data_IF_866812167407
#
_entry.id   IF_866812167407
#
_cell.length_a   1.000
_cell.length_b   1.000
_cell.length_c   1.000
_cell.angle_alpha   90.00
_cell.angle_beta   90.00
_cell.angle_gamma   90.00
#
_symmetry.space_group_name_H-M   'P 1'
#
loop_
_entity.id
_entity.type
_entity.pdbx_description
1 polymer ?
#
# COMPACT_ATOMS: atom_id res chain seq x y z
N UNK A 1 -27.63 16.16 -2.54
CA UNK A 1 -26.42 16.37 -3.04
C UNK A 1 -25.50 15.14 -3.37
N UNK A 2 -26.30 14.58 -4.72
CA UNK A 2 -26.17 13.33 -5.21
C UNK A 2 -25.37 12.89 -6.49
N UNK A 3 -24.81 12.26 -6.26
CA UNK A 3 -24.12 10.65 -7.13
C UNK A 3 -23.29 11.28 -8.28
N UNK A 4 -22.77 12.30 -8.61
CA UNK A 4 -22.03 13.00 -9.55
C UNK A 4 -20.74 12.79 -9.21
N UNK A 5 -20.20 12.98 -7.97
CA UNK A 5 -18.28 12.88 -7.43
C UNK A 5 -17.56 11.67 -7.34
N UNK A 6 -18.51 10.56 -7.80
CA UNK A 6 -17.81 9.02 -7.73
C UNK A 6 -16.40 9.10 -8.94
N UNK A 7 -15.00 9.25 -8.32
CA UNK A 7 -14.31 9.15 -9.36
C UNK A 7 -14.10 7.73 -10.38
N UNK A 8 -14.84 7.01 -9.31
CA UNK A 8 -14.59 4.97 -10.51
C UNK A 8 -16.08 5.37 -11.52
N UNK A 9 -16.79 6.61 -11.44
CA UNK A 9 -17.87 6.61 -12.10
C UNK A 9 -17.49 7.50 -13.52
N UNK A 10 -16.67 8.54 -13.15
CA UNK A 10 -16.14 9.57 -13.89
C UNK A 10 -14.54 8.83 -14.57
N UNK A 11 -13.88 8.02 -14.41
CA UNK A 11 -12.89 7.44 -14.42
C UNK A 11 -13.66 6.66 -16.09
N UNK A 12 -14.55 5.92 -15.38
CA UNK A 12 -15.25 4.38 -16.85
C UNK A 12 -16.09 4.91 -17.72
N UNK A 13 -16.58 6.43 -17.40
CA UNK A 13 -17.16 7.70 -18.21
C UNK A 13 -16.18 8.12 -19.63
N UNK A 14 -15.12 8.47 -18.88
CA UNK A 14 -13.83 8.99 -19.73
C UNK A 14 -13.42 8.22 -20.43
N UNK A 15 -13.21 6.80 -20.00
CA UNK A 15 -12.66 5.47 -20.98
C UNK A 15 -13.57 5.09 -22.16
N UNK A 16 -15.26 4.98 -21.65
CA UNK A 16 -16.24 5.07 -22.98
C UNK A 16 -16.07 5.92 -23.76
N UNK A 17 -15.56 7.38 -23.43
CA UNK A 17 -15.65 8.11 -24.35
C UNK A 17 -14.22 8.15 -25.53
N UNK A 18 -13.05 7.90 -24.93
CA UNK A 18 -11.56 7.61 -25.45
C UNK A 18 -11.95 6.48 -26.29
N UNK A 19 -12.30 5.47 -26.08
CA UNK A 19 -12.32 4.57 -26.45
C UNK A 19 -13.78 4.63 -28.56
N UNK A 20 -14.16 5.88 -27.91
CA UNK A 20 -15.11 6.07 -28.92
C UNK A 20 -14.92 6.91 -30.35
N UNK A 21 -13.10 7.72 -29.51
CA UNK A 21 -12.85 8.55 -30.66
C UNK A 21 -11.53 8.57 -30.60
N UNK A 22 -10.80 6.96 -30.59
CA UNK A 22 -9.52 6.94 -30.68
C UNK A 22 -8.57 8.00 -32.31
N UNK A 23 -8.33 9.29 -31.87
CA UNK A 23 -7.64 9.91 -33.01
C UNK A 23 -6.58 9.96 -33.03
N UNK A 24 -5.82 8.25 -33.42
CA UNK A 24 -4.58 8.65 -34.24
C UNK A 24 -4.90 9.15 -36.16
N UNK A 25 -3.43 9.34 -36.00
CA UNK A 25 -3.05 10.32 -37.10
C UNK A 25 -3.71 9.28 -38.33
N UNK A 26 -3.55 7.77 -38.30
CA UNK A 26 -3.93 7.16 -39.31
C UNK A 26 -4.74 6.75 -39.75
N UNK A 27 -5.77 6.48 -38.36
CA UNK A 27 -7.48 6.97 -38.81
C UNK A 27 -8.40 7.72 -39.51
N UNK A 28 -7.38 8.83 -39.32
CA UNK A 28 -7.97 10.24 -39.62
C UNK A 28 -7.73 10.48 -40.99
N UNK A 29 -6.68 9.87 -41.53
CA UNK A 29 -6.39 9.82 -42.80
C UNK A 29 -6.63 8.54 -44.03
N UNK A 30 -7.52 7.42 -43.06
CA UNK A 30 -7.94 6.85 -43.61
C UNK A 30 -9.33 6.99 -44.86
N UNK A 31 -9.73 7.89 -44.53
CA UNK A 31 -10.96 8.06 -45.41
C UNK A 31 -10.24 8.88 -46.74
N UNK A 32 -8.65 9.56 -46.67
CA UNK A 32 -8.38 10.19 -47.32
C UNK A 32 -7.50 9.36 -48.27
N UNK A 33 -6.78 8.20 -47.87
CA UNK A 33 -6.28 7.21 -48.19
C UNK A 33 -7.29 5.90 -49.42
N UNK A 34 -8.46 6.01 -48.88
CA UNK A 34 -9.35 5.35 -49.18
C UNK A 34 -9.95 6.28 -50.64
N UNK A 35 -10.09 7.44 -50.56
CA UNK A 35 -10.54 8.18 -51.52
C UNK A 35 -9.30 8.64 -53.10
N UNK A 36 -8.08 8.49 -52.21
CA UNK A 36 -6.93 8.25 -53.31
C UNK A 36 -6.93 7.16 -54.17
N UNK A 37 -7.43 6.12 -53.75
CA UNK A 37 -7.46 4.66 -54.07
C UNK A 37 -8.28 4.67 -55.17
N UNK A 38 -9.60 4.79 -55.09
CA UNK A 38 -11.05 4.73 -55.46
C UNK A 38 -10.57 6.35 -56.78
N UNK A 39 -9.84 7.17 -56.91
CA UNK A 39 -9.53 7.94 -58.10
C UNK A 39 -8.93 6.66 -59.08
N UNK A 40 -7.36 6.55 -58.17
CA UNK A 40 -6.81 5.83 -59.29
C UNK A 40 -7.08 4.46 -59.61
N UNK A 41 -8.25 3.97 -59.26
CA UNK A 41 -8.90 2.63 -59.71
C UNK A 41 -10.10 3.33 -61.19
N UNK A 42 -10.54 4.47 -60.90
CA UNK A 42 -11.53 5.10 -62.00
C UNK A 42 -10.10 5.47 -62.93
N UNK A 43 -9.16 6.01 -62.99
CA UNK A 43 -8.25 6.52 -63.73
C UNK A 43 -7.90 5.56 -64.46
N UNK A 44 -7.60 4.40 -64.42
CA UNK A 44 -7.12 2.68 -64.96
C UNK A 44 -8.40 2.17 -65.16
N UNK A 45 -9.01 2.46 -65.42
CA UNK A 45 -10.34 1.63 -66.14
C UNK A 45 -10.56 1.96 -67.63
N UNK A 46 -10.66 3.53 -67.98
CA UNK A 46 -10.90 4.11 -68.94
C UNK A 46 -10.35 4.15 -70.41
N UNK A 47 -8.92 3.39 -70.41
CA UNK A 47 -8.47 3.52 -71.79
C UNK A 47 -8.13 2.19 -72.31
N UNK A 48 -8.71 1.75 -73.62
CA UNK A 48 -9.01 0.50 -74.11
C UNK A 48 -7.82 0.45 -75.47
N UNK A 49 -6.77 1.46 -75.75
CA UNK A 49 -6.17 1.93 -76.21
C UNK A 49 -4.63 1.83 -76.24
N UNK A 50 -3.74 0.68 -76.49
CA UNK A 50 -2.51 0.46 -75.92
C UNK A 50 -1.70 1.89 -76.61
N UNK A 51 -1.10 2.63 -75.90
CA UNK A 51 0.11 3.53 -75.41
C UNK A 51 1.51 3.27 -74.42
N UNK A 52 2.13 2.36 -74.38
CA UNK A 52 3.40 1.96 -72.95
C UNK A 52 2.87 3.42 -72.04
N UNK A 53 2.55 2.39 -70.83
CA UNK A 53 2.63 2.70 -69.18
C UNK A 53 4.05 3.33 -69.56
N UNK A 54 4.29 4.32 -69.64
CA UNK A 54 5.21 4.93 -68.76
C UNK A 54 5.39 4.34 -66.97
N UNK A 55 5.43 3.05 -66.47
CA UNK A 55 5.64 2.64 -65.23
C UNK A 55 7.28 3.06 -65.13
N UNK A 56 7.71 4.25 -65.05
CA UNK A 56 8.56 3.94 -63.58
C UNK A 56 8.48 3.51 -62.86
N UNK A 57 9.14 2.32 -61.95
CA UNK A 57 8.75 2.24 -60.65
C UNK A 57 8.65 3.28 -59.61
N UNK A 58 7.28 3.09 -59.53
CA UNK A 58 6.95 4.11 -58.41
C UNK A 58 6.70 2.94 -57.09
N UNK A 59 7.72 3.21 -56.10
CA UNK A 59 8.09 2.37 -54.88
C UNK A 59 6.50 2.72 -54.19
N UNK A 60 5.82 1.32 -54.71
CA UNK A 60 4.28 1.21 -53.66
C UNK A 60 4.93 0.39 -52.04
N UNK A 61 6.27 0.52 -52.14
CA UNK A 61 6.97 -0.25 -51.16
C UNK A 61 6.53 0.66 -49.51
N UNK A 62 6.38 2.00 -49.02
CA UNK A 62 5.99 2.94 -48.48
C UNK A 62 4.79 2.91 -47.72
N UNK A 63 3.49 2.23 -48.88
CA UNK A 63 2.31 1.72 -47.95
C UNK A 63 2.21 1.31 -46.57
N UNK A 64 3.31 -0.06 -46.36
CA UNK A 64 3.03 -1.31 -46.20
C UNK A 64 3.14 -0.91 -44.29
N UNK A 65 3.25 0.09 -43.71
CA UNK A 65 3.24 0.98 -42.48
C UNK A 65 3.91 1.82 -42.30
N UNK A 66 2.58 2.74 -42.27
CA UNK A 66 2.90 4.82 -42.40
C UNK A 66 3.26 4.79 -40.91
N UNK A 67 4.75 4.60 -40.91
CA UNK A 67 5.24 5.01 -39.66
C UNK A 67 5.40 7.36 -39.11
N UNK A 68 5.15 7.46 -38.16
CA UNK A 68 5.10 9.47 -38.60
C UNK A 68 6.73 9.47 -39.25
N UNK A 69 7.82 8.66 -39.27
CA UNK A 69 8.88 8.99 -39.89
C UNK A 69 9.25 8.96 -41.44
N UNK A 70 8.20 7.87 -41.69
CA UNK A 70 8.30 7.32 -42.94
C UNK A 70 7.42 8.41 -43.94
N UNK A 71 6.27 8.51 -43.57
CA UNK A 71 5.32 10.12 -43.89
C UNK A 71 6.10 11.03 -44.31
N UNK A 72 7.25 11.31 -43.24
CA UNK A 72 8.22 13.08 -43.58
C UNK A 72 8.91 12.72 -44.93
N UNK A 73 9.47 11.53 -44.96
CA UNK A 73 10.75 11.24 -45.80
C UNK A 73 9.61 10.72 -47.33
N UNK A 74 8.56 10.42 -47.48
CA UNK A 74 7.50 10.15 -48.54
C UNK A 74 7.34 11.54 -48.87
N UNK A 75 6.85 12.41 -48.00
CA UNK A 75 6.71 14.28 -48.72
C UNK A 75 7.85 14.60 -48.84
N UNK A 76 8.83 14.75 -48.76
CA UNK A 76 9.84 15.02 -48.87
C UNK A 76 10.22 14.33 -50.77
N UNK A 77 10.24 13.09 -50.62
CA UNK A 77 10.33 12.22 -51.90
C UNK A 77 9.31 13.01 -53.15
N UNK A 78 8.23 13.13 -53.00
CA UNK A 78 7.10 13.38 -53.78
C UNK A 78 7.00 14.94 -54.00
N UNK A 79 7.64 15.74 -53.41
CA UNK A 79 7.50 17.52 -53.73
C UNK A 79 9.00 17.49 -54.74
N UNK A 80 10.07 16.35 -54.76
CA UNK A 80 11.18 16.51 -55.18
C UNK A 80 10.29 15.95 -56.65
N UNK A 81 9.23 14.70 -56.54
CA UNK A 81 9.27 13.95 -58.07
C UNK A 81 8.13 14.63 -58.48
N UNK A 82 7.78 15.74 -58.13
CA UNK A 82 6.10 16.53 -58.87
C UNK A 82 7.20 17.88 -59.19
N UNK A 83 7.94 17.96 -58.31
CA UNK A 83 9.15 19.46 -59.61
C UNK A 83 9.85 18.46 -60.44
N UNK A 84 10.33 17.68 -60.52
CA UNK A 84 10.79 17.22 -61.72
C UNK A 84 10.09 16.59 -62.56
N UNK A 85 9.06 16.17 -62.62
CA UNK A 85 7.75 15.48 -63.46
C UNK A 85 6.86 17.30 -63.60
N UNK A 86 7.37 18.32 -63.39
CA UNK A 86 6.59 19.31 -63.22
C UNK A 86 7.48 20.11 -64.55
N UNK A 87 9.00 20.20 -64.52
CA UNK A 87 9.57 20.20 -65.13
C UNK A 87 9.70 19.77 -66.43
N UNK A 88 10.13 18.46 -66.62
CA UNK A 88 10.12 17.59 -67.55
C UNK A 88 8.87 18.08 -68.76
N UNK A 89 7.49 18.06 -68.08
CA UNK A 89 6.22 18.14 -68.73
C UNK A 89 6.34 19.36 -69.20
N UNK A 90 6.42 20.63 -68.97
CA UNK A 90 6.61 22.05 -69.00
C UNK A 90 7.58 22.08 -70.47
N UNK A 91 9.02 21.43 -70.07
CA UNK A 91 10.03 21.34 -71.28
C UNK A 91 9.34 20.57 -72.53
N UNK A 92 8.45 19.50 -72.19
CA UNK A 92 8.13 18.66 -73.43
C UNK A 92 7.08 19.50 -74.11
N UNK A 93 6.27 20.23 -73.12
CA UNK A 93 4.94 20.84 -73.63
C UNK A 93 5.40 22.06 -74.65
N UNK A 94 6.28 22.35 -74.46
CA UNK A 94 7.09 23.65 -74.60
C UNK A 94 7.91 23.56 -76.21
N UNK A 95 8.58 22.49 -75.78
CA UNK A 95 9.54 22.34 -77.30
C UNK A 95 8.24 21.64 -78.26
N UNK A 96 7.45 20.89 -77.77
CA UNK A 96 6.22 20.63 -79.27
C UNK A 96 5.74 21.71 -79.38
N UNK A 97 4.85 22.63 -78.45
CA UNK A 97 4.53 24.02 -79.03
C UNK A 97 5.60 24.41 -80.25
N UNK A 98 6.72 25.06 -79.61
CA UNK A 98 7.78 25.30 -80.38
C UNK A 98 7.92 24.89 -81.77
N UNK A 99 8.04 23.24 -82.07
CA UNK A 99 8.46 22.39 -83.07
C UNK A 99 6.94 22.23 -83.81
N UNK A 100 5.61 22.49 -83.38
CA UNK A 100 4.15 23.04 -84.36
C UNK A 100 4.29 24.53 -84.52
N UNK A 101 4.38 25.20 -83.93
CA UNK A 101 4.44 26.48 -84.36
C UNK A 101 5.59 27.05 -85.85
N UNK A 102 6.53 26.43 -85.49
CA UNK A 102 7.60 26.33 -86.86
C UNK A 102 7.14 25.00 -88.04
N UNK A 103 6.36 24.12 -87.78
CA UNK A 103 6.23 22.96 -88.97
C UNK A 103 4.98 23.18 -88.98
N UNK A 104 3.79 24.11 -88.46
CA UNK A 104 2.53 24.15 -88.59
C UNK A 104 2.05 24.97 -89.77
N UNK A 105 1.12 24.52 -90.77
CA UNK A 105 1.14 24.96 -91.35
C UNK A 105 -0.95 25.75 -91.51
N UNK A 106 -0.93 26.72 -91.73
CA UNK A 106 -0.72 27.97 -91.56
C UNK A 106 0.42 28.13 -90.31
N UNK A 107 1.57 28.89 -90.42
CA UNK A 107 2.80 29.19 -89.62
C UNK A 107 2.01 30.47 -88.03
N UNK A 108 2.24 29.87 -87.20
CA UNK A 108 1.61 30.96 -86.11
C UNK A 108 2.33 31.97 -85.80
N UNK A 109 1.93 33.24 -86.41
CA UNK A 109 2.30 34.38 -85.87
C UNK A 109 1.79 34.91 -84.89
N UNK A 110 2.53 35.65 -83.95
CA UNK A 110 2.46 36.19 -82.82
C UNK A 110 2.12 37.32 -82.54
N UNK A 111 1.05 37.82 -82.63
CA UNK A 111 0.17 39.10 -82.83
C UNK A 111 1.22 39.67 -81.19
N UNK A 112 1.70 40.76 -81.18
CA UNK A 112 2.31 41.82 -80.17
C UNK A 112 0.88 42.24 -79.18
N UNK A 113 0.16 42.33 -79.55
CA UNK A 113 -1.06 42.98 -79.45
C UNK A 113 -2.09 41.49 -78.03
N UNK A 114 -1.81 40.67 -79.00
CA UNK A 114 -2.26 39.48 -77.86
C UNK A 114 -1.55 38.93 -77.16
N UNK A 115 0.13 39.22 -77.28
CA UNK A 115 0.64 38.99 -76.09
C UNK A 115 0.56 40.24 -74.89
N UNK A 116 0.37 41.57 -75.40
CA UNK A 116 0.56 42.21 -74.36
C UNK A 116 -1.16 41.70 -73.27
N UNK A 117 -2.25 41.20 -74.04
CA UNK A 117 -3.04 40.73 -73.36
C UNK A 117 -3.24 40.24 -72.41
N UNK A 118 -2.35 38.88 -73.23
CA UNK A 118 -1.89 37.50 -72.62
C UNK A 118 -0.84 37.67 -70.98
N UNK A 119 0.04 38.64 -71.77
CA UNK A 119 0.77 39.34 -70.07
C UNK A 119 -0.15 39.98 -68.94
N UNK A 120 -1.14 41.09 -69.53
CA UNK A 120 -2.02 41.91 -68.53
C UNK A 120 -2.90 40.10 -67.76
N UNK A 121 -3.57 39.32 -68.15
CA UNK A 121 -3.92 38.20 -67.64
C UNK A 121 -3.24 37.70 -67.13
N UNK A 122 -1.86 37.02 -67.23
CA UNK A 122 -0.87 36.31 -66.49
C UNK A 122 -0.75 37.57 -65.47
N UNK A 123 -0.58 38.43 -65.32
CA UNK A 123 -0.20 39.52 -64.32
C UNK A 123 -1.50 39.43 -63.10
N UNK A 124 -2.36 39.41 -63.59
CA UNK A 124 -3.98 39.65 -63.00
C UNK A 124 -4.16 37.83 -62.22
N UNK A 125 -3.48 36.92 -63.04
CA UNK A 125 -3.73 35.29 -62.26
C UNK A 125 -2.76 35.47 -61.46
N UNK A 126 -1.28 36.08 -61.90
CA UNK A 126 -0.25 35.93 -60.77
C UNK A 126 -0.39 36.48 -59.15
N UNK A 127 -1.07 37.50 -59.36
CA UNK A 127 -1.79 38.56 -58.32
C UNK A 127 -2.57 37.57 -56.99
N UNK A 128 -3.60 36.89 -58.13
CA UNK A 128 -4.57 36.49 -57.50
C UNK A 128 -3.86 34.77 -56.91
N UNK A 129 -2.74 34.09 -57.07
CA UNK A 129 -2.56 33.00 -56.62
C UNK A 129 -1.42 33.43 -55.57
N UNK A 130 -0.72 34.55 -55.84
CA UNK A 130 -0.09 35.12 -54.61
C UNK A 130 -1.01 35.32 -53.65
N UNK A 131 -1.82 36.06 -53.67
CA UNK A 131 -3.40 36.35 -52.26
C UNK A 131 -3.35 34.91 -51.78
N UNK A 132 -3.66 34.14 -52.91
CA UNK A 132 -4.49 32.59 -52.21
C UNK A 132 -3.26 31.81 -51.73
N UNK A 133 -1.96 32.13 -51.98
CA UNK A 133 -0.59 31.63 -51.50
C UNK A 133 -0.39 31.82 -50.08
N UNK A 134 -0.60 33.06 -50.06
CA UNK A 134 -0.37 33.44 -48.65
C UNK A 134 -1.42 33.53 -47.50
N UNK A 135 -2.70 33.28 -48.10
CA UNK A 135 -4.34 33.08 -47.30
C UNK A 135 -3.42 31.21 -46.86
N UNK A 136 -2.78 30.38 -47.63
CA UNK A 136 -2.88 29.11 -47.44
C UNK A 136 -1.44 29.36 -46.49
N UNK A 137 -0.67 29.55 -46.63
CA UNK A 137 0.23 29.59 -45.36
C UNK A 137 0.06 30.17 -44.60
N UNK A 138 -0.64 31.02 -44.35
CA UNK A 138 -1.43 31.79 -42.85
C UNK A 138 -2.42 30.60 -42.36
N UNK A 139 -3.26 29.89 -42.99
CA UNK A 139 -4.11 28.84 -42.65
C UNK A 139 -3.32 27.73 -42.20
N UNK A 140 -1.81 27.31 -42.73
CA UNK A 140 -1.70 26.26 -42.67
C UNK A 140 -0.80 26.62 -41.07
N UNK A 141 -0.09 27.88 -40.88
CA UNK A 141 0.32 28.54 -40.03
C UNK A 141 -0.76 28.45 -38.91
N UNK A 142 -1.52 28.31 -38.85
CA UNK A 142 -2.78 28.70 -37.91
C UNK A 142 -2.52 27.20 -37.21
N UNK A 143 -3.29 25.95 -38.34
CA UNK A 143 -3.51 25.14 -37.84
C UNK A 143 -2.28 24.20 -37.51
N UNK A 144 -0.57 24.37 -37.56
CA UNK A 144 0.27 23.93 -37.02
C UNK A 144 0.15 23.98 -35.68
N UNK A 145 -0.19 25.96 -35.50
CA UNK A 145 -0.33 26.46 -33.61
C UNK A 145 -1.27 25.85 -32.89
N UNK A 146 -3.09 25.54 -33.40
CA UNK A 146 -3.57 24.20 -33.08
C UNK A 146 -3.64 23.45 -32.61
N UNK A 147 -2.63 22.72 -33.62
CA UNK A 147 -2.28 21.33 -33.71
C UNK A 147 -1.37 21.01 -32.39
N UNK A 148 -0.40 21.96 -32.35
CA UNK A 148 0.63 21.99 -30.93
C UNK A 148 -0.03 22.36 -29.95
N UNK A 149 -1.00 23.59 -29.39
CA UNK A 149 -2.21 23.40 -28.35
C UNK A 149 -2.53 22.13 -27.86
N UNK A 150 -3.31 21.64 -29.16
CA UNK A 150 -4.16 20.61 -28.97
C UNK A 150 -3.61 19.51 -28.47
N UNK A 151 -2.51 19.21 -28.92
CA UNK A 151 -1.22 18.47 -28.59
C UNK A 151 -1.30 17.92 -27.02
N UNK A 152 -0.37 19.56 -26.75
CA UNK A 152 -0.41 19.68 -25.02
C UNK A 152 -1.69 19.82 -24.40
N UNK A 153 -2.82 19.86 -24.46
CA UNK A 153 -3.83 19.98 -23.77
C UNK A 153 -4.07 18.44 -23.52
N UNK A 154 -4.37 17.92 -25.06
CA UNK A 154 -4.40 15.90 -24.66
C UNK A 154 -3.70 15.35 -24.10
N UNK A 155 -2.13 15.82 -24.09
CA UNK A 155 -1.05 15.34 -23.13
C UNK A 155 -1.37 15.48 -20.98
N UNK A 156 -1.79 16.64 -21.74
CA UNK A 156 -2.38 17.37 -19.96
C UNK A 156 -3.54 16.30 -19.37
N UNK A 157 -4.46 16.45 -20.59
CA UNK A 157 -6.08 15.30 -20.05
C UNK A 157 -5.26 14.00 -19.73
N UNK A 158 -4.11 13.76 -20.50
CA UNK A 158 -4.29 12.00 -20.15
C UNK A 158 -2.93 11.95 -18.92
N UNK A 159 -2.02 12.82 -18.39
CA UNK A 159 -1.71 13.04 -17.21
C UNK A 159 -3.24 12.88 -16.30
N UNK A 160 -3.61 13.72 -15.99
CA UNK A 160 -4.99 14.00 -15.24
C UNK A 160 -5.68 12.58 -15.38
N UNK A 161 -6.08 11.79 -16.30
CA UNK A 161 -6.83 10.53 -16.16
C UNK A 161 -6.27 9.59 -15.67
N UNK A 162 -4.62 9.41 -15.78
CA UNK A 162 -3.89 8.77 -15.05
C UNK A 162 -3.78 8.51 -13.41
N UNK A 163 -4.03 10.10 -13.28
CA UNK A 163 -4.20 10.43 -11.89
C UNK A 163 -5.89 10.18 -11.27
N UNK A 164 -6.67 10.41 -11.68
CA UNK A 164 -7.82 9.82 -11.87
C UNK A 164 -7.81 8.59 -11.40
N UNK A 165 -7.26 7.93 -12.62
CA UNK A 165 -7.83 5.90 -12.38
C UNK A 165 -6.87 5.94 -10.94
N UNK A 166 -6.04 6.23 -9.74
CA UNK A 166 -5.13 6.31 -8.83
C UNK A 166 -6.37 6.47 -7.89
N UNK A 167 -6.94 7.47 -7.70
CA UNK A 167 -7.60 7.74 -6.63
C UNK A 167 -9.12 7.06 -6.03
N UNK A 168 -9.99 6.00 -6.77
CA UNK A 168 -10.79 4.96 -6.25
C UNK A 168 -9.75 4.45 -4.91
N UNK A 169 -8.73 3.56 -5.70
CA UNK A 169 -7.87 3.04 -5.06
C UNK A 169 -7.26 3.67 -3.50
N UNK A 170 -7.07 4.68 -3.54
CA UNK A 170 -6.76 5.84 -2.65
C UNK A 170 -7.35 6.05 -1.88
N UNK A 171 -8.74 6.31 -2.05
CA UNK A 171 -10.39 6.50 -1.55
C UNK A 171 -10.45 5.21 -0.75
N UNK A 172 -10.44 3.85 -1.29
CA UNK A 172 -10.88 2.83 -0.72
C UNK A 172 -9.35 2.09 -0.16
N UNK A 173 -8.44 2.48 0.25
CA UNK A 173 -7.39 2.30 1.12
C UNK A 173 -7.75 3.66 2.39
N UNK A 174 -8.01 4.68 2.07
CA UNK A 174 -8.04 5.77 3.34
C UNK A 174 -9.44 5.18 4.23
N UNK A 175 -10.48 4.72 3.39
CA UNK A 175 -11.84 4.28 3.81
C UNK A 175 -11.50 2.44 4.64
N UNK A 176 -10.60 2.18 4.44
CA UNK A 176 -10.10 1.02 5.22
C UNK A 176 -9.01 1.41 6.57
N UNK A 177 -8.58 2.33 6.34
CA UNK A 177 -7.21 3.14 7.64
C UNK A 177 -8.65 3.49 8.43
N UNK A 178 -9.60 4.23 7.84
CA UNK A 178 -10.68 4.86 8.62
C UNK A 178 -11.30 3.67 9.78
N UNK A 179 -11.74 2.75 9.10
CA UNK A 179 -12.47 1.62 9.43
C UNK A 179 -11.44 0.63 10.86
N UNK A 180 -10.03 0.80 9.96
CA UNK A 180 -9.26 0.25 10.97
C UNK A 180 -8.87 1.41 12.31
N UNK A 181 -8.70 2.46 11.92
CA UNK A 181 -8.61 3.56 13.60
C UNK A 181 -10.00 3.77 13.80
N UNK A 182 -10.86 3.51 13.26
CA UNK A 182 -12.66 3.59 14.54
C UNK A 182 -11.78 2.58 15.19
N UNK A 183 -12.15 0.72 14.75
CA UNK A 183 -12.03 -0.20 15.17
C UNK A 183 -10.86 -0.37 16.63
N UNK A 184 -9.78 0.48 16.37
CA UNK A 184 -8.82 0.48 17.26
C UNK A 184 -9.17 1.65 18.35
N UNK A 185 -9.88 2.60 18.21
CA UNK A 185 -10.45 3.56 18.94
C UNK A 185 -11.48 2.52 19.76
N UNK A 186 -12.42 1.89 19.21
CA UNK A 186 -13.54 1.03 20.13
C UNK A 186 -13.04 0.22 20.86
N UNK A 187 -11.93 -0.54 20.25
CA UNK A 187 -11.36 -1.51 21.24
C UNK A 187 -10.89 -1.01 22.27
N UNK A 188 -9.45 -0.07 22.51
CA UNK A 188 -9.07 0.90 23.41
C UNK A 188 -10.25 1.70 24.61
N UNK A 189 -11.67 2.14 23.76
CA UNK A 189 -12.52 2.35 24.66
C UNK A 189 -13.13 1.20 25.61
N UNK A 190 -13.38 0.34 24.91
CA UNK A 190 -14.00 -1.53 25.44
C UNK A 190 -13.10 -1.87 26.51
N UNK A 191 -11.72 -1.72 26.37
CA UNK A 191 -10.34 -2.07 27.12
C UNK A 191 -10.19 -0.96 28.33
N UNK A 192 -10.55 -0.06 27.81
CA UNK A 192 -10.90 1.03 29.48
C UNK A 192 -12.20 1.20 30.00
N UNK A 193 -13.07 0.63 29.27
CA UNK A 193 -14.58 0.24 30.14
C UNK A 193 -13.84 -0.22 31.10
N UNK A 194 -13.35 -1.18 31.27
CA UNK A 194 -12.56 -2.44 32.31
C UNK A 194 -12.30 -1.35 33.51
N UNK A 195 -11.65 0.09 33.28
CA UNK A 195 -11.10 0.51 34.26
C UNK A 195 -11.36 2.13 33.68
N UNK A 196 -12.42 2.06 34.88
CA UNK A 196 -12.67 3.93 34.63
C UNK A 196 -11.53 5.28 34.84
N UNK A 197 -10.70 4.41 35.52
CA UNK A 197 -9.35 5.95 36.37
C UNK A 197 -9.16 6.23 35.03
N UNK A 198 -9.10 4.68 33.77
CA UNK A 198 -8.09 5.16 32.95
C UNK A 198 -8.93 5.82 31.51
N UNK A 199 -10.06 6.39 32.46
CA UNK A 199 -11.16 7.46 30.93
C UNK A 199 -11.03 8.50 31.59
N UNK A 200 -10.07 9.42 32.35
CA UNK A 200 -10.18 10.27 32.92
C UNK A 200 -9.31 11.24 31.80
N UNK A 201 -10.10 12.92 31.56
CA UNK A 201 -9.23 13.73 31.07
C UNK A 201 -8.05 14.19 31.90
N UNK A 202 -7.34 14.57 30.80
CA UNK A 202 -5.82 14.60 31.44
C UNK A 202 -5.33 15.21 32.44
N UNK A 203 -6.09 16.03 32.98
CA UNK A 203 -6.38 17.11 34.31
C UNK A 203 -6.84 16.05 35.11
N UNK A 204 -7.39 15.39 35.27
CA UNK A 204 -8.30 14.99 35.89
C UNK A 204 -7.12 13.40 36.29
N UNK A 205 -6.32 12.53 35.12
CA UNK A 205 -5.34 11.41 35.87
C UNK A 205 -4.54 12.04 36.07
N UNK A 206 -3.65 13.68 36.03
CA UNK A 206 -2.63 13.80 36.30
C UNK A 206 -2.95 13.83 37.85
N UNK A 207 -4.32 14.42 38.48
CA UNK A 207 -4.58 14.93 39.96
C UNK A 207 -4.66 13.39 40.52
N UNK A 208 -5.01 12.66 40.09
CA UNK A 208 -4.87 11.22 40.63
C UNK A 208 -3.71 10.63 40.56
N UNK A 209 -2.81 11.20 39.93
CA UNK A 209 -1.39 10.54 39.96
C UNK A 209 -0.43 11.14 40.82
N UNK A 210 -0.57 12.20 41.16
CA UNK A 210 -0.15 13.23 42.47
C UNK A 210 -0.78 12.95 43.97
N UNK A 211 -2.12 12.31 43.83
CA UNK A 211 -2.92 11.97 44.97
C UNK A 211 -2.27 10.17 45.58
N UNK A 212 -2.46 9.40 44.44
CA UNK A 212 -1.70 7.74 44.66
C UNK A 212 -0.03 8.22 44.68
N UNK A 213 0.68 9.23 44.16
CA UNK A 213 2.06 9.73 44.54
C UNK A 213 2.27 10.16 46.35
N UNK A 214 1.12 10.75 46.32
CA UNK A 214 1.31 11.30 47.94
C UNK A 214 0.85 10.17 49.12
N UNK A 215 -0.14 9.00 48.65
CA UNK A 215 -0.68 8.38 49.33
C UNK A 215 0.48 7.35 49.07
N UNK A 216 1.54 6.74 47.87
CA UNK A 216 2.21 5.89 48.57
C UNK A 216 3.83 6.61 49.26
N UNK A 217 3.86 8.02 49.47
CA UNK A 217 4.74 8.76 50.46
C UNK A 217 4.50 8.56 51.37
N UNK A 218 3.09 8.77 51.89
CA UNK A 218 2.59 8.34 53.30
C UNK A 218 2.98 6.79 53.77
N UNK A 219 2.71 5.82 52.71
CA UNK A 219 3.11 4.52 53.37
C UNK A 219 4.51 3.84 53.35
N UNK A 220 5.33 4.85 52.59
CA UNK A 220 6.92 4.56 52.74
C UNK A 220 7.10 5.30 54.05
N UNK A 221 6.49 6.22 54.50
CA UNK A 221 6.53 7.19 55.81
C UNK A 221 6.54 5.94 56.96
N UNK A 222 4.72 5.30 56.71
CA UNK A 222 4.73 4.83 58.02
C UNK A 222 5.14 3.19 57.83
N UNK A 223 5.96 2.73 56.57
CA UNK A 223 6.86 1.80 56.71
C UNK A 223 7.91 2.24 57.22
N UNK A 224 8.72 3.16 57.35
CA UNK A 224 9.50 3.92 57.51
C UNK A 224 9.97 3.68 59.45
N UNK A 225 8.40 4.59 59.68
CA UNK A 225 8.02 4.05 61.08
C UNK A 225 7.97 3.09 62.00
N UNK A 226 7.04 1.67 61.39
CA UNK A 226 7.05 0.62 61.54
C UNK A 226 8.79 -0.29 61.45
N UNK A 227 9.63 -0.03 60.04
CA UNK A 227 10.97 -0.67 60.29
C UNK A 227 11.78 -0.24 61.21
N UNK A 228 10.91 1.02 61.65
CA UNK A 228 12.78 1.82 62.25
C UNK A 228 12.51 1.95 63.52
N UNK A 229 11.34 1.81 64.47
CA UNK A 229 10.56 2.31 65.25
C UNK A 229 10.00 1.29 65.93
N UNK A 230 9.05 0.61 65.33
CA UNK A 230 7.84 -0.27 66.19
C UNK A 230 8.47 -2.04 66.13
N UNK A 231 8.59 -2.09 65.62
CA UNK A 231 9.38 -3.31 65.24
C UNK A 231 10.87 -4.31 65.77
N UNK A 232 12.19 -3.10 65.89
CA UNK A 232 12.61 -3.54 66.92
C UNK A 232 12.61 -3.21 68.34
N UNK A 233 11.36 -2.44 68.66
CA UNK A 233 10.90 -2.16 70.34
C UNK A 233 9.97 -3.42 70.74
N UNK A 234 9.09 -3.71 69.57
CA UNK A 234 8.66 -5.16 70.19
C UNK A 234 9.21 -6.67 70.06
N UNK A 235 10.68 -6.46 69.43
CA UNK A 235 11.32 -7.28 69.23
C UNK A 235 12.22 -7.13 70.24
N UNK A 236 12.45 -6.06 71.01
CA UNK A 236 13.47 -6.38 72.48
C UNK A 236 12.18 -6.83 73.54
N UNK A 237 11.20 -6.14 73.43
CA UNK A 237 9.92 -6.69 74.47
C UNK A 237 9.58 -8.01 74.01
N UNK A 238 9.80 -8.70 73.32
CA UNK A 238 9.53 -9.82 72.88
C UNK A 238 10.89 -11.02 73.64
N UNK A 239 11.98 -10.19 73.58
CA UNK A 239 13.57 -10.95 73.67
C UNK A 239 13.32 -10.52 75.24
N UNK A 240 13.01 -9.73 76.35
CA UNK A 240 12.56 -9.24 76.92
C UNK A 240 11.81 -11.06 78.11
N UNK A 241 10.90 -10.88 77.51
CA UNK A 241 9.71 -11.47 78.38
C UNK A 241 10.65 -12.96 77.98
N UNK A 242 10.65 -13.37 76.51
CA UNK A 242 11.59 -14.67 76.58
C UNK A 242 12.31 -14.86 77.64
N UNK A 243 13.22 -14.03 77.64
CA UNK A 243 14.28 -14.37 78.99
C UNK A 243 13.33 -14.37 80.63
N UNK A 244 12.26 -13.57 80.76
CA UNK A 244 11.80 -13.63 82.16
C UNK A 244 11.04 -14.78 82.20
N UNK A 245 10.55 -15.59 81.10
CA UNK A 245 9.84 -16.72 80.92
C UNK A 245 10.87 -18.25 80.68
N UNK A 246 12.34 -17.98 80.32
CA UNK A 246 13.38 -18.86 80.99
C UNK A 246 13.44 -19.82 82.27
N UNK A 247 13.49 -18.95 82.88
CA UNK A 247 13.72 -19.76 84.24
C UNK A 247 12.70 -19.95 85.16
N UNK A 248 11.28 -19.34 84.27
CA UNK A 248 9.80 -19.66 85.10
C UNK A 248 9.71 -21.68 84.59
N UNK A 249 10.31 -21.36 83.48
CA UNK A 249 9.80 -22.74 82.26
C UNK A 249 11.22 -23.82 82.71
N UNK A 250 12.48 -23.18 83.30
CA UNK A 250 13.12 -24.55 83.87
C UNK A 250 12.46 -25.14 85.12
N UNK A 251 12.00 -23.41 85.98
CA UNK A 251 11.72 -24.24 87.38
C UNK A 251 10.32 -25.26 87.25
N UNK A 252 9.61 -25.01 86.29
CA UNK A 252 8.52 -25.70 86.17
C UNK A 252 8.91 -26.93 85.67
N UNK A 253 9.96 -27.36 85.06
CA UNK A 253 10.29 -28.44 84.41
C UNK A 253 11.09 -29.08 85.75
N UNK A 254 12.06 -28.71 86.57
CA UNK A 254 12.23 -28.94 87.80
C UNK A 254 11.20 -29.53 88.50
N UNK A 255 10.48 -28.34 88.69
CA UNK A 255 9.17 -28.93 89.65
C UNK A 255 7.83 -30.39 89.31
N UNK A 256 8.12 -30.48 88.11
CA UNK A 256 7.59 -32.09 87.44
C UNK A 256 8.33 -32.93 87.34
N UNK A 257 9.56 -32.86 86.93
CA UNK A 257 10.50 -33.90 86.74
C UNK A 257 10.51 -34.17 88.67
N UNK A 258 10.44 -33.01 89.79
CA UNK A 258 10.73 -33.97 91.14
C UNK A 258 9.43 -34.51 91.26
N UNK A 259 8.46 -34.53 90.70
CA UNK A 259 7.33 -34.94 90.83
C UNK A 259 7.19 -36.09 89.98
N UNK A 260 7.81 -36.02 88.77
CA UNK A 260 7.49 -37.39 88.40
C UNK A 260 8.29 -38.79 88.86
N UNK A 261 9.38 -38.06 89.82
CA UNK A 261 10.63 -38.60 90.38
C UNK A 261 10.33 -39.06 91.32
N UNK A 262 9.48 -38.17 92.47
CA UNK A 262 8.60 -38.56 93.54
C UNK A 262 7.27 -39.82 93.69
N UNK A 263 6.80 -39.52 91.90
CA UNK A 263 5.85 -40.84 91.69
C UNK A 263 6.73 -42.07 91.20
N UNK A 264 7.75 -42.18 90.44
CA UNK A 264 8.38 -42.67 90.44
C UNK A 264 8.96 -43.68 91.70
N UNK A 265 9.43 -43.04 93.20
CA UNK A 265 10.04 -43.32 93.65
C UNK A 265 8.82 -43.87 95.03
N UNK A 266 7.78 -43.79 94.68
CA UNK A 266 6.26 -44.07 95.15
C UNK A 266 6.49 -45.52 94.41
N UNK A 267 6.40 -45.21 93.24
CA UNK A 267 5.82 -46.55 92.10
C UNK A 267 6.86 -48.27 92.69
N UNK A 268 7.85 -47.62 92.75
CA UNK A 268 9.17 -48.63 93.09
C UNK A 268 8.94 -49.16 94.66
N UNK A 269 8.71 -48.38 95.50
CA UNK A 269 8.52 -48.56 97.02
C UNK A 269 7.39 -49.40 97.32
N UNK A 270 6.25 -49.18 96.30
CA UNK A 270 4.94 -50.55 96.10
C UNK A 270 5.51 -51.80 95.75
N UNK A 271 6.59 -51.22 94.73
CA UNK A 271 6.93 -52.69 93.53
C UNK A 271 8.02 -53.75 94.37
N UNK A 272 8.83 -53.05 95.04
CA UNK A 272 9.72 -53.80 96.19
C UNK A 272 9.32 -54.40 96.88
N UNK A 273 8.38 -53.95 97.63
CA UNK A 273 7.59 -54.70 98.32
C UNK A 273 6.68 -56.15 98.09
N UNK A 274 6.66 -56.40 96.92
CA UNK A 274 5.52 -57.62 96.65
C UNK A 274 6.81 -59.13 95.86
N UNK A 275 8.25 -58.86 95.62
CA UNK A 275 8.88 -59.38 95.07
C UNK A 275 9.47 -60.02 96.41
N UNK A 276 9.67 -59.45 97.76
CA UNK A 276 10.33 -60.11 98.65
C UNK A 276 9.33 -61.12 99.43
N UNK A 277 8.43 -60.56 99.22
CA UNK A 277 7.24 -61.65 99.68
C UNK A 277 6.91 -63.08 98.96
N UNK A 278 7.12 -62.54 97.52
CA UNK A 278 7.29 -64.11 96.79
C UNK A 278 8.26 -64.73 96.51
N UNK A 279 9.36 -63.91 97.15
CA UNK A 279 10.64 -65.13 97.11
C UNK A 279 10.44 -65.71 98.36
N UNK A 280 10.09 -65.52 99.42
CA UNK A 280 9.72 -66.47 100.70
C UNK A 280 8.88 -67.28 100.39
N UNK A 281 7.92 -66.98 99.61
CA UNK A 281 6.60 -67.89 99.30
C UNK A 281 7.59 -69.10 98.33
N UNK A 282 8.48 -68.81 97.47
CA UNK A 282 8.54 -69.86 96.30
C UNK A 282 9.69 -70.67 97.45
N UNK A 283 10.43 -69.77 98.81
CA UNK A 283 11.58 -70.69 99.14
C UNK A 283 10.52 -71.77 100.01
N UNK A 284 9.63 -70.92 100.63
CA UNK A 284 8.79 -72.60 101.73
C UNK A 284 8.15 -73.36 100.89
N UNK A 285 7.35 -72.92 99.48
CA UNK A 285 6.99 -74.05 98.98
C UNK A 285 8.43 -75.20 97.85
N UNK A 286 9.81 -74.86 97.62
CA UNK A 286 10.53 -75.40 97.77
C UNK A 286 11.11 -76.32 98.48
N UNK A 287 11.04 -75.48 100.07
CA UNK A 287 11.18 -76.19 101.66
C UNK A 287 10.59 -77.73 102.00
N UNK A 288 8.84 -77.16 101.36
CA UNK A 288 7.94 -78.37 101.81
C UNK A 288 7.88 -79.17 100.65
N UNK A 289 7.88 -79.27 99.21
CA UNK A 289 8.76 -80.28 98.50
C UNK A 289 9.10 -80.80 98.67
N UNK A 290 10.67 -80.43 98.97
CA UNK A 290 11.86 -81.41 99.95
C UNK A 290 11.58 -82.20 100.51
N UNK A 291 10.74 -82.08 101.87
CA UNK A 291 10.62 -82.27 103.11
C UNK A 291 9.62 -83.47 102.82
N UNK A 292 8.45 -83.34 101.82
CA UNK A 292 7.47 -84.32 101.36
C UNK A 292 8.11 -85.35 100.92
N UNK A 293 9.25 -85.03 100.17
CA UNK A 293 10.03 -85.98 99.04
C UNK A 293 10.76 -87.00 100.13
N UNK A 294 11.27 -86.80 101.37
CA UNK A 294 12.23 -87.36 102.31
C UNK A 294 11.04 -88.58 102.71
N UNK A 295 10.56 -88.05 103.43
CA UNK A 295 9.93 -88.45 104.09
C UNK A 295 8.96 -89.79 103.51
N UNK A 296 8.54 -90.11 102.28
CA UNK A 296 7.87 -91.20 101.52
C UNK A 296 6.23 -91.17 102.06
N UNK A 297 6.24 -89.81 102.19
CA UNK A 297 4.18 -90.13 102.66
C UNK A 297 3.45 -89.60 101.39
N UNK A 298 2.95 -90.63 100.65
CA UNK A 298 1.70 -90.90 99.49
C UNK A 298 0.50 -89.41 100.12
N UNK A 299 0.85 -88.57 99.32
CA UNK A 299 -0.36 -87.97 98.70
C UNK A 299 -0.62 -86.36 98.65
#
# INVERSE_FOLDING_TARGET
MPETNNPAKVATQLDALASKHELTVVRLSEPITSAVEQLEAAIGNNNPGGTTARTSDISTASLDAPTPASLEADLTHYKELFAKLRFSYVEQVTKEKFIRAIVGDPPLIVDPAENAELEALNAQAKAELKTLKRQVAELVAELERQGAELARQHMRVGLERVQLAKLPDQMAQLEKDVATLRQARQDRQDKHATDPELRLPIGKTAALAEQREAEARDLERQLGQLRGSAAPRKRKEAERLRAELAPLETMRQASTAAAQEAKRRKEAALRGGEDHLEERGRWWRTSETLLKQMLDIKT
#
